data_IF_850785839181
#
_entry.id   IF_850785839181
#
_cell.length_a   1.000
_cell.length_b   1.000
_cell.length_c   1.000
_cell.angle_alpha   90.00
_cell.angle_beta   90.00
_cell.angle_gamma   90.00
#
_symmetry.space_group_name_H-M   'P 1'
#
loop_
_entity.id
_entity.type
_entity.pdbx_description
1 polymer ?
#
# COMPACT_ATOMS: atom_id res chain seq x y z
N UNK A 1 3.38 43.30 56.73
CA UNK A 1 2.08 42.61 55.91
C UNK A 1 1.71 42.66 54.51
N UNK A 2 1.36 43.78 54.06
CA UNK A 2 1.47 44.42 52.97
C UNK A 2 1.93 44.10 52.01
N UNK A 3 3.35 43.68 51.92
CA UNK A 3 4.28 43.71 50.77
C UNK A 3 4.28 41.92 50.81
N UNK A 4 4.03 40.95 51.34
CA UNK A 4 3.78 39.71 51.17
C UNK A 4 2.71 39.00 50.41
N UNK A 5 1.37 39.51 50.50
CA UNK A 5 0.22 39.63 50.05
C UNK A 5 0.11 39.09 48.33
N UNK A 6 1.04 39.59 47.70
CA UNK A 6 0.70 39.53 46.29
C UNK A 6 1.62 38.30 46.12
N UNK A 7 2.58 37.84 47.11
CA UNK A 7 3.70 37.02 46.17
C UNK A 7 2.84 35.61 46.84
N UNK A 8 1.96 35.64 48.18
CA UNK A 8 1.27 34.58 48.25
C UNK A 8 0.19 34.09 47.61
N UNK A 9 -0.54 35.30 46.88
CA UNK A 9 -1.64 34.90 45.72
C UNK A 9 -1.67 34.06 44.43
N UNK A 10 0.06 35.11 44.28
CA UNK A 10 0.56 34.25 42.73
C UNK A 10 1.25 32.90 43.29
N UNK A 11 1.89 32.43 44.08
CA UNK A 11 1.64 31.33 44.36
C UNK A 11 0.69 30.66 44.51
N UNK A 12 -0.35 30.68 45.43
CA UNK A 12 -1.62 29.86 45.10
C UNK A 12 -2.00 29.48 43.75
N UNK A 13 -1.95 30.71 42.87
CA UNK A 13 -2.39 30.78 41.94
C UNK A 13 -1.54 29.78 40.87
N UNK A 14 -0.60 29.57 40.99
CA UNK A 14 0.29 28.71 40.43
C UNK A 14 0.37 27.58 40.56
N UNK A 15 -0.24 26.97 41.74
CA UNK A 15 -0.72 26.01 42.16
C UNK A 15 -1.75 25.20 42.24
N UNK A 16 -2.93 26.28 41.68
CA UNK A 16 -3.96 25.74 41.03
C UNK A 16 -3.81 25.52 39.71
N UNK A 17 -3.19 26.51 39.10
CA UNK A 17 -3.42 26.15 37.63
C UNK A 17 -2.33 25.47 36.95
N UNK A 18 -0.96 24.78 37.75
CA UNK A 18 -0.75 23.58 37.69
C UNK A 18 -1.75 22.35 38.13
N UNK A 19 -2.03 22.17 39.34
CA UNK A 19 -3.12 21.40 39.56
C UNK A 19 -4.09 20.87 38.44
N UNK A 20 -4.97 21.84 37.84
CA UNK A 20 -5.73 21.46 36.62
C UNK A 20 -5.34 21.60 35.28
N UNK A 21 -4.11 22.06 35.00
CA UNK A 21 -3.54 21.38 34.37
C UNK A 21 -3.22 20.22 33.96
N UNK A 22 -3.13 19.82 34.97
CA UNK A 22 -2.71 17.97 35.39
C UNK A 22 -3.94 17.37 34.85
N UNK A 23 -4.87 17.65 36.20
CA UNK A 23 -6.17 17.54 35.40
C UNK A 23 -6.81 17.41 33.93
N UNK A 24 -6.51 18.47 33.59
CA UNK A 24 -6.57 18.93 32.17
C UNK A 24 -6.47 17.60 31.37
N UNK A 25 -4.82 17.44 32.01
CA UNK A 25 -3.78 16.67 30.63
C UNK A 25 -4.61 15.05 30.77
N UNK A 26 -4.52 14.57 32.24
CA UNK A 26 -5.35 13.56 32.72
C UNK A 26 -6.48 12.62 32.47
N UNK A 27 -7.64 14.38 31.97
CA UNK A 27 -9.02 14.14 31.14
C UNK A 27 -8.54 14.01 29.67
N UNK A 28 -8.05 14.31 29.36
CA UNK A 28 -7.34 14.22 27.79
C UNK A 28 -7.14 13.21 27.19
N UNK A 29 -6.36 12.29 28.08
CA UNK A 29 -5.65 11.06 27.62
C UNK A 29 -7.07 10.08 28.38
N UNK A 30 -7.81 10.21 29.04
CA UNK A 30 -9.09 9.47 29.46
C UNK A 30 -9.83 9.59 28.01
N UNK A 31 -10.00 10.93 27.75
CA UNK A 31 -10.61 10.68 26.10
C UNK A 31 -10.30 10.42 24.81
N UNK A 32 -8.90 10.18 24.68
CA UNK A 32 -8.08 9.11 24.18
C UNK A 32 -8.47 8.27 23.94
N UNK A 33 -8.43 7.40 25.38
CA UNK A 33 -8.63 6.16 25.50
C UNK A 33 -10.01 5.82 25.41
N UNK A 34 -11.46 6.13 26.08
CA UNK A 34 -12.63 6.21 25.29
C UNK A 34 -12.82 6.04 24.51
N UNK A 35 -11.99 7.18 23.56
CA UNK A 35 -12.27 6.85 21.93
C UNK A 35 -11.91 5.89 21.21
N UNK A 36 -11.47 4.90 21.78
CA UNK A 36 -10.71 3.67 21.25
C UNK A 36 -11.36 2.72 21.50
N UNK A 37 -12.51 2.19 20.74
CA UNK A 37 -13.16 1.21 19.91
C UNK A 37 -11.72 0.82 19.25
N UNK A 38 -10.57 0.29 19.46
CA UNK A 38 -8.89 -0.10 18.89
C UNK A 38 -9.40 -0.46 17.66
N UNK A 39 -9.68 0.44 16.36
CA UNK A 39 -9.87 0.00 14.96
C UNK A 39 -8.27 -0.52 14.97
N UNK A 40 -8.12 -1.72 14.70
CA UNK A 40 -6.88 -2.14 14.14
C UNK A 40 -6.25 -1.29 13.08
N UNK A 41 -5.55 -1.09 13.00
CA UNK A 41 -4.98 -0.13 11.68
C UNK A 41 -4.92 -0.92 10.62
N UNK A 42 -5.35 -0.36 9.36
CA UNK A 42 -6.02 -0.85 7.98
C UNK A 42 -4.96 -2.09 7.89
N UNK A 43 -3.25 -1.04 7.28
CA UNK A 43 -2.51 -1.40 6.88
C UNK A 43 -2.21 -2.84 7.96
N UNK A 44 -2.16 -2.83 9.13
CA UNK A 44 -1.51 -4.02 9.76
C UNK A 44 -3.00 -5.47 9.70
N UNK A 45 -4.33 -5.34 9.56
CA UNK A 45 -5.01 -6.39 9.69
C UNK A 45 -4.63 -6.87 7.54
N UNK A 46 -4.64 -5.75 6.87
CA UNK A 46 -4.27 -6.12 5.64
C UNK A 46 -2.81 -7.27 5.16
N UNK A 47 -1.83 -7.08 5.82
CA UNK A 47 -0.70 -7.58 6.06
C UNK A 47 -0.62 -9.12 6.90
N UNK A 48 -1.90 -8.96 8.14
CA UNK A 48 -1.90 -10.54 8.69
C UNK A 48 -2.72 -11.15 7.42
N UNK A 49 -3.65 -10.49 6.92
CA UNK A 49 -4.70 -11.16 6.15
C UNK A 49 -3.36 -11.88 4.83
N UNK A 50 -2.80 -10.98 4.01
CA UNK A 50 -1.54 -11.20 3.16
C UNK A 50 -0.98 -12.46 3.42
N UNK A 51 -0.42 -12.46 4.77
CA UNK A 51 0.77 -13.71 5.59
C UNK A 51 -0.47 -15.48 5.62
N UNK A 52 -1.51 -14.75 6.40
CA UNK A 52 -2.37 -15.70 6.07
C UNK A 52 -2.69 -16.40 5.02
N UNK A 53 -3.31 -15.86 3.71
CA UNK A 53 -3.45 -16.22 2.23
C UNK A 53 -2.30 -16.95 1.81
N UNK A 54 -0.90 -16.19 2.10
CA UNK A 54 0.41 -16.78 1.25
C UNK A 54 0.76 -18.33 1.92
N UNK A 55 0.59 -18.35 3.64
CA UNK A 55 0.76 -19.95 4.50
C UNK A 55 0.28 -20.88 4.07
N UNK A 56 -1.30 -20.66 3.05
CA UNK A 56 -1.77 -21.79 3.01
C UNK A 56 -1.84 -21.87 0.97
N UNK A 57 -0.82 -21.55 0.57
CA UNK A 57 -0.77 -20.88 -1.17
C UNK A 57 0.40 -21.42 -1.61
N UNK A 58 0.59 -23.26 -2.08
CA UNK A 58 1.42 -23.58 -2.49
C UNK A 58 1.85 -22.58 -3.84
N UNK A 59 3.20 -22.12 -4.25
CA UNK A 59 3.91 -21.37 -4.91
C UNK A 59 2.47 -20.71 -5.86
N UNK A 60 2.38 -19.62 -5.21
CA UNK A 60 1.08 -18.07 -5.79
C UNK A 60 1.59 -17.50 -7.14
N UNK A 61 0.01 -16.64 -7.63
CA UNK A 61 0.70 -15.67 -8.09
C UNK A 61 0.38 -14.69 -7.15
N UNK A 62 1.07 -13.73 -7.38
CA UNK A 62 0.84 -12.65 -6.20
C UNK A 62 1.31 -11.11 -7.07
N UNK A 63 -0.12 -10.72 -6.37
CA UNK A 63 -0.20 -9.34 -7.14
C UNK A 63 0.14 -8.49 -5.71
N UNK A 64 0.92 -7.34 -5.93
CA UNK A 64 1.56 -6.56 -5.06
C UNK A 64 1.16 -5.43 -5.88
N UNK A 65 0.27 -4.60 -4.43
CA UNK A 65 0.23 -3.73 -5.22
C UNK A 65 -0.47 -2.76 -4.02
N UNK A 66 -0.73 -1.48 -4.50
CA UNK A 66 -1.84 -0.39 -3.54
C UNK A 66 -3.44 -0.52 -3.58
N UNK A 67 -4.07 0.67 -3.13
CA UNK A 67 -5.64 0.54 -2.95
C UNK A 67 -6.19 -0.19 -4.11
N UNK A 68 -5.70 0.29 -5.36
CA UNK A 68 -6.24 0.05 -6.39
C UNK A 68 -5.95 -1.47 -6.65
N UNK A 69 -4.79 -2.30 -6.36
CA UNK A 69 -4.94 -3.69 -6.36
C UNK A 69 -5.66 -4.28 -4.93
N UNK A 70 -5.71 -3.43 -4.13
CA UNK A 70 -6.04 -3.91 -3.07
C UNK A 70 -8.21 -4.09 -2.88
N UNK A 71 -9.00 -3.52 -3.74
CA UNK A 71 -10.00 -3.27 -4.32
C UNK A 71 -10.00 -4.19 -5.51
N UNK A 72 -9.31 -4.70 -6.13
CA UNK A 72 -9.19 -5.38 -7.10
C UNK A 72 -10.28 -6.64 -7.16
N UNK A 73 -11.22 -6.95 -7.96
CA UNK A 73 -12.24 -8.61 -8.03
C UNK A 73 -10.74 -9.56 -8.49
N UNK A 74 -10.10 -9.87 -8.47
CA UNK A 74 -8.70 -10.77 -9.00
C UNK A 74 -9.66 -12.39 -9.19
N UNK A 75 -9.10 -12.76 -9.65
CA UNK A 75 -9.64 -14.22 -10.06
C UNK A 75 -9.12 -14.97 -8.99
N UNK A 76 -9.56 -15.94 -7.97
CA UNK A 76 -9.08 -16.97 -7.29
C UNK A 76 -7.69 -17.66 -7.58
N UNK A 77 -8.01 -18.13 -9.00
CA UNK A 77 -7.07 -18.94 -9.43
C UNK A 77 -6.78 -18.43 -10.89
N UNK A 78 -5.57 -18.57 -11.17
CA UNK A 78 -5.17 -18.30 -12.42
C UNK A 78 -3.63 -19.28 -12.91
N UNK A 79 -4.33 -19.68 -14.29
CA UNK A 79 -2.90 -21.06 -14.51
C UNK A 79 -3.03 -21.96 -13.58
N UNK A 80 -3.87 -22.11 -12.82
CA UNK A 80 -3.97 -23.36 -11.76
C UNK A 80 -3.81 -23.34 -10.73
N UNK A 81 -3.20 -22.18 -10.25
CA UNK A 81 -2.39 -21.18 -8.93
C UNK A 81 -3.34 -20.60 -8.08
N UNK A 82 -3.46 -20.20 -7.20
CA UNK A 82 -3.86 -19.38 -6.29
C UNK A 82 -2.99 -17.95 -6.49
N UNK A 83 -4.56 -17.13 -6.87
CA UNK A 83 -3.77 -15.56 -6.89
C UNK A 83 -3.82 -14.76 -5.61
N UNK A 84 -2.72 -14.44 -4.69
CA UNK A 84 -3.06 -13.87 -3.51
C UNK A 84 -2.90 -12.15 -4.08
N UNK A 85 -3.97 -11.48 -3.90
CA UNK A 85 -4.00 -10.12 -3.15
C UNK A 85 -3.82 -9.37 -2.44
N UNK A 86 -2.01 -8.69 -2.71
CA UNK A 86 -1.31 -8.39 -1.85
C UNK A 86 -1.77 -6.89 -1.84
N UNK A 87 -2.23 -6.15 -2.19
CA UNK A 87 -3.04 -4.84 -2.49
C UNK A 87 -3.01 -4.17 -1.08
N UNK A 88 -2.48 -3.37 -0.51
CA UNK A 88 -3.18 -2.37 0.70
C UNK A 88 -2.83 -1.16 0.36
N UNK A 89 -3.98 -0.87 1.28
CA UNK A 89 -4.11 0.95 0.87
C UNK A 89 -3.23 1.98 1.44
N UNK A 90 -3.05 2.94 0.44
CA UNK A 90 -2.07 3.74 1.08
C UNK A 90 -0.90 3.74 0.91
N UNK A 91 -0.49 2.66 0.45
CA UNK A 91 0.95 2.26 -0.03
C UNK A 91 1.58 2.63 -0.80
N UNK A 92 2.75 2.57 -0.39
CA UNK A 92 4.05 3.64 -2.03
C UNK A 92 4.92 2.75 -2.45
N UNK A 93 5.23 2.44 -3.67
CA UNK A 93 6.39 1.38 -4.09
C UNK A 93 7.18 1.26 -2.93
N UNK A 94 7.51 1.90 -2.19
CA UNK A 94 9.01 1.98 -1.36
C UNK A 94 8.22 1.29 0.14
N UNK A 95 7.35 1.42 0.10
CA UNK A 95 6.61 0.51 1.35
C UNK A 95 6.27 -1.09 0.80
N UNK A 96 5.76 -1.06 -0.20
CA UNK A 96 5.37 -2.37 -1.18
C UNK A 96 6.54 -3.03 -1.65
N UNK A 97 7.92 -2.76 -1.85
CA UNK A 97 8.90 -3.27 -1.50
C UNK A 97 9.19 -3.74 0.34
N UNK A 98 9.59 -3.19 1.04
CA UNK A 98 9.55 -3.71 2.38
C UNK A 98 8.42 -4.83 2.68
N UNK A 99 7.32 -4.66 2.47
CA UNK A 99 6.13 -5.82 2.41
C UNK A 99 6.64 -6.95 1.69
N UNK A 100 7.02 -6.86 0.56
CA UNK A 100 7.55 -8.00 -0.19
C UNK A 100 9.20 -8.78 0.20
N UNK A 101 9.70 -8.12 0.74
CA UNK A 101 11.07 -8.33 1.27
C UNK A 101 10.97 -9.28 2.50
N UNK A 102 9.65 -8.54 3.30
CA UNK A 102 9.09 -9.26 5.11
C UNK A 102 8.05 -10.56 4.56
N UNK A 103 7.27 -10.68 3.71
CA UNK A 103 6.58 -11.76 3.21
C UNK A 103 6.98 -12.92 3.00
N UNK A 104 7.81 -12.33 1.31
CA UNK A 104 8.03 -13.40 0.55
C UNK A 104 10.06 -14.12 0.38
N UNK A 105 10.24 -13.63 1.25
CA UNK A 105 11.89 -13.90 1.74
C UNK A 105 11.97 -15.49 1.33
N UNK A 106 10.94 -16.09 2.38
CA UNK A 106 11.45 -17.86 2.63
C UNK A 106 10.19 -18.51 1.51
N UNK A 107 9.52 -17.92 1.03
CA UNK A 107 8.42 -19.00 0.39
C UNK A 107 8.25 -18.49 -0.86
N UNK A 108 8.99 -17.29 -1.47
CA UNK A 108 8.57 -16.96 -3.04
C UNK A 108 7.22 -16.64 -3.49
N UNK A 109 7.07 -16.80 -4.63
CA UNK A 109 6.05 -16.46 -5.56
C UNK A 109 6.21 -17.45 -6.69
N UNK A 110 5.39 -18.08 -7.48
CA UNK A 110 5.22 -18.57 -8.87
C UNK A 110 5.61 -17.52 -9.24
N UNK A 111 5.19 -16.30 -9.53
CA UNK A 111 5.20 -15.46 -10.14
C UNK A 111 4.69 -14.31 -9.62
N UNK A 112 5.09 -12.69 -9.64
CA UNK A 112 5.05 -11.65 -9.30
C UNK A 112 4.75 -10.45 -9.77
N UNK A 113 3.38 -10.02 -9.77
CA UNK A 113 2.77 -8.69 -10.93
C UNK A 113 2.95 -7.49 -9.14
N UNK A 114 3.42 -7.04 -10.23
CA UNK A 114 3.80 -5.60 -9.62
C UNK A 114 2.72 -4.20 -10.00
N UNK A 115 1.90 -4.11 -9.03
CA UNK A 115 1.18 -3.60 -9.78
C UNK A 115 0.71 -2.00 -8.00
N UNK A 116 1.66 -1.43 -8.27
CA UNK A 116 1.58 -0.65 -7.51
C UNK A 116 2.42 1.09 -7.39
N UNK A 117 2.05 2.31 -7.50
CA UNK A 117 2.46 3.32 -8.03
C UNK A 117 1.51 4.58 -7.61
N UNK A 118 -0.01 4.45 -7.48
CA UNK A 118 -0.84 5.29 -7.14
C UNK A 118 -0.82 6.69 -6.33
N UNK A 119 0.18 6.30 -4.98
CA UNK A 119 0.67 6.85 -3.68
C UNK A 119 1.89 7.65 -4.61
N UNK A 120 2.75 7.22 -5.47
CA UNK A 120 3.57 7.88 -6.18
C UNK A 120 3.36 9.30 -6.71
N UNK A 121 2.20 9.45 -7.02
CA UNK A 121 1.81 10.45 -8.10
C UNK A 121 2.63 11.29 -7.91
N UNK A 122 3.66 11.93 -9.30
CA UNK A 122 4.02 13.00 -9.03
C UNK A 122 5.41 12.98 -8.46
N UNK A 123 5.77 12.00 -7.83
CA UNK A 123 7.25 11.89 -7.06
C UNK A 123 8.37 11.51 -8.47
N UNK A 124 9.28 12.94 -7.60
CA UNK A 124 10.64 12.27 -8.74
C UNK A 124 11.69 11.53 -9.00
N UNK A 125 10.69 10.48 -7.77
CA UNK A 125 12.07 9.18 -7.55
C UNK A 125 11.42 7.88 -7.45
N UNK A 126 10.05 7.97 -8.38
CA UNK A 126 9.23 7.40 -9.15
C UNK A 126 9.99 6.22 -9.28
N UNK A 127 10.65 6.45 -10.85
CA UNK A 127 11.40 5.66 -11.64
C UNK A 127 12.84 4.66 -10.39
N UNK A 128 13.41 5.38 -9.69
CA UNK A 128 14.06 5.02 -9.04
C UNK A 128 13.87 3.95 -7.93
N UNK A 129 12.81 4.31 -7.42
CA UNK A 129 11.95 3.62 -6.83
C UNK A 129 11.67 2.21 -6.77
N UNK A 130 10.92 1.95 -7.82
CA UNK A 130 10.11 1.11 -8.88
C UNK A 130 11.68 0.32 -9.37
N UNK A 131 12.52 0.71 -9.35
CA UNK A 131 13.95 -0.08 -10.23
C UNK A 131 14.26 -0.50 -8.70
N UNK A 132 14.56 -0.18 -7.85
CA UNK A 132 14.96 -0.97 -6.34
C UNK A 132 13.74 -2.13 -5.89
N UNK A 133 12.03 -1.55 -6.16
CA UNK A 133 11.44 -2.81 -5.97
C UNK A 133 11.26 -4.12 -7.11
N UNK A 134 11.83 -3.39 -8.21
CA UNK A 134 12.16 -4.53 -9.49
C UNK A 134 13.21 -5.54 -8.58
N UNK A 135 14.41 -5.10 -8.75
CA UNK A 135 15.30 -5.74 -7.68
C UNK A 135 15.42 -6.65 -6.44
N UNK A 136 14.71 -5.87 -6.09
CA UNK A 136 14.43 -6.51 -4.35
C UNK A 136 13.67 -7.83 -4.87
N UNK A 137 12.33 -7.93 -5.33
CA UNK A 137 11.40 -8.49 -5.49
C UNK A 137 11.60 -9.69 -6.97
N UNK A 138 12.63 -9.22 -7.80
CA UNK A 138 12.60 -10.33 -8.96
C UNK A 138 13.13 -11.95 -8.76
N UNK A 139 14.09 -11.76 -7.08
CA UNK A 139 14.76 -13.47 -7.02
C UNK A 139 13.85 -14.08 -6.56
N UNK A 140 12.32 -13.58 -5.66
CA UNK A 140 11.33 -13.86 -4.87
C UNK A 140 10.70 -14.41 -6.24
N UNK A 141 10.71 -14.25 -7.55
CA UNK A 141 9.57 -14.91 -8.60
C UNK A 141 10.08 -15.86 -9.25
N UNK A 142 9.56 -16.97 -9.30
CA UNK A 142 10.21 -18.31 -10.28
C UNK A 142 10.02 -18.23 -11.87
N UNK A 143 8.68 -17.04 -12.20
CA UNK A 143 8.96 -16.67 -13.29
C UNK A 143 9.56 -15.13 -13.76
N UNK A 144 9.21 -14.68 -14.77
CA UNK A 144 9.47 -13.37 -15.10
C UNK A 144 8.81 -12.11 -14.42
N UNK A 145 8.86 -11.30 -13.84
CA UNK A 145 7.63 -10.00 -13.19
C UNK A 145 7.14 -9.90 -14.53
N UNK A 146 5.86 -9.24 -14.15
CA UNK A 146 4.82 -8.59 -14.83
C UNK A 146 4.88 -7.63 -14.04
N UNK A 147 4.95 -5.78 -14.43
CA UNK A 147 4.02 -4.59 -14.17
C UNK A 147 2.78 -3.87 -15.39
N UNK A 148 1.76 -4.03 -14.11
CA UNK A 148 0.68 -3.11 -14.53
C UNK A 148 0.41 -1.90 -14.21
N UNK A 149 -0.21 -1.21 -14.80
CA UNK A 149 -0.33 1.01 -14.51
C UNK A 149 -1.41 -0.02 -13.53
N UNK A 150 -1.32 1.27 -12.31
CA UNK A 150 -2.19 1.72 -11.76
C UNK A 150 -2.20 3.40 -10.97
N UNK A 151 -1.00 4.04 -11.67
CA UNK A 151 -0.68 5.47 -11.66
C UNK A 151 -1.78 6.29 -12.23
N UNK A 152 -2.77 7.28 -11.38
CA UNK A 152 -3.71 8.32 -12.30
C UNK A 152 -2.41 9.02 -13.03
N UNK A 153 -1.16 9.58 -12.65
CA UNK A 153 -0.84 10.50 -13.93
C UNK A 153 0.31 9.88 -14.28
N UNK A 154 0.39 10.24 -15.69
CA UNK A 154 0.80 9.71 -16.74
C UNK A 154 2.12 9.77 -16.08
N UNK A 155 2.85 10.86 -16.21
CA UNK A 155 4.60 10.95 -15.98
C UNK A 155 5.27 9.98 -14.65
N UNK A 156 4.33 9.54 -13.74
CA UNK A 156 4.66 8.79 -13.22
C UNK A 156 4.44 7.16 -13.93
N UNK A 157 3.55 6.85 -14.26
CA UNK A 157 3.49 5.31 -15.48
C UNK A 157 4.55 5.25 -16.43
N UNK A 158 4.83 6.42 -16.97
CA UNK A 158 6.24 6.55 -17.75
C UNK A 158 7.30 6.49 -17.07
N UNK A 159 7.14 6.75 -15.78
CA UNK A 159 8.88 6.50 -14.94
C UNK A 159 8.79 5.16 -14.53
N UNK A 160 7.46 4.24 -14.47
CA UNK A 160 7.53 3.00 -13.99
C UNK A 160 7.79 2.29 -14.96
N UNK A 161 7.28 2.29 -16.38
CA UNK A 161 7.39 1.92 -17.40
C UNK A 161 8.61 1.91 -18.00
N UNK A 162 9.58 3.16 -18.07
CA UNK A 162 10.96 3.06 -18.06
C UNK A 162 11.89 2.40 -17.33
N UNK A 163 11.11 2.42 -15.80
CA UNK A 163 12.23 1.67 -14.86
C UNK A 163 12.10 -0.28 -15.32
N UNK A 164 11.10 -0.60 -15.80
CA UNK A 164 10.29 -1.91 -16.42
C UNK A 164 10.92 -2.13 -17.53
N UNK A 165 11.20 -1.13 -18.51
CA UNK A 165 11.93 -1.37 -19.80
C UNK A 165 13.16 -1.86 -19.33
N UNK A 166 13.91 -1.19 -18.62
CA UNK A 166 15.07 -0.98 -18.46
C UNK A 166 15.89 -1.98 -17.60
N UNK A 167 15.02 -2.85 -17.29
CA UNK A 167 15.07 -4.53 -16.40
C UNK A 167 14.63 -5.44 -17.36
N UNK A 168 14.09 -5.24 -18.60
CA UNK A 168 13.54 -6.45 -19.47
C UNK A 168 12.36 -6.94 -18.57
N UNK A 169 11.61 -5.98 -18.16
CA UNK A 169 10.46 -6.54 -17.38
C UNK A 169 9.38 -5.73 -17.99
N UNK A 170 8.47 -6.93 -18.43
CA UNK A 170 7.02 -6.45 -19.34
C UNK A 170 6.18 -5.45 -18.17
N UNK A 171 5.85 -4.44 -19.10
CA UNK A 171 4.70 -2.93 -18.50
C UNK A 171 3.69 -3.36 -19.41
N UNK A 172 2.74 -3.29 -18.43
CA UNK A 172 1.15 -3.41 -19.21
C UNK A 172 0.06 -2.74 -19.05
N UNK A 173 -0.01 -1.48 -20.13
CA UNK A 173 -0.83 -0.60 -20.28
C UNK A 173 -2.12 -0.85 -20.37
N UNK A 174 -3.31 -1.22 -19.10
CA UNK A 174 -4.30 -1.30 -19.82
C UNK A 174 -5.49 -0.69 -20.35
N UNK A 175 -5.63 0.42 -20.79
CA UNK A 175 -6.04 1.04 -21.93
C UNK A 175 -7.09 1.85 -21.19
N UNK A 176 -7.06 2.20 -20.18
CA UNK A 176 -8.30 2.48 -19.29
C UNK A 176 -9.50 3.13 -19.67
N UNK A 177 -10.91 3.12 -19.98
CA UNK A 177 -12.23 3.65 -20.87
C UNK A 177 -11.79 5.31 -20.25
N UNK A 178 -12.24 6.53 -20.76
CA UNK A 178 -12.94 7.35 -20.08
C UNK A 178 -14.05 7.07 -18.92
N UNK A 179 -13.80 8.11 -17.58
CA UNK A 179 -14.47 7.86 -16.67
C UNK A 179 -14.03 6.77 -15.44
N UNK A 180 -12.65 6.25 -16.22
CA UNK A 180 -12.23 5.14 -15.41
C UNK A 180 -12.05 5.07 -13.89
N UNK A 181 -11.91 6.80 -13.44
CA UNK A 181 -11.75 7.17 -11.91
C UNK A 181 -13.29 7.26 -11.60
N UNK A 182 -13.11 7.01 -10.26
CA UNK A 182 -13.73 7.91 -9.17
C UNK A 182 -13.40 9.11 -8.74
N UNK A 183 -14.73 9.83 -8.17
CA UNK A 183 -14.18 11.33 -8.08
C UNK A 183 -13.25 11.57 -7.51
N UNK A 184 -12.74 11.14 -6.72
CA UNK A 184 -11.72 11.24 -6.07
C UNK A 184 -10.19 11.41 -7.40
N UNK A 185 -10.19 10.94 -8.26
CA UNK A 185 -9.85 11.16 -9.60
C UNK A 185 -7.91 10.37 -9.41
N UNK A 186 -8.28 9.42 -8.55
CA UNK A 186 -7.28 8.15 -8.18
C UNK A 186 -7.87 6.59 -8.04
N UNK A 187 -9.28 6.56 -7.71
CA UNK A 187 -9.56 5.20 -7.75
C UNK A 187 -10.22 4.69 -8.71
N UNK A 188 -10.17 3.64 -9.24
CA UNK A 188 -10.65 2.52 -10.23
C UNK A 188 -12.38 2.88 -10.10
N UNK A 189 -12.95 2.88 -11.18
CA UNK A 189 -14.71 2.34 -11.40
C UNK A 189 -14.81 1.13 -11.48
N UNK A 190 -15.65 0.49 -11.13
CA UNK A 190 -15.69 -0.81 -11.72
C UNK A 190 -15.90 -1.12 -13.48
N UNK A 191 -15.86 -0.06 -14.06
CA UNK A 191 -16.06 0.22 -15.74
C UNK A 191 -14.20 -0.23 -16.09
N UNK A 192 -13.58 0.79 -15.24
CA UNK A 192 -11.94 0.40 -14.86
C UNK A 192 -11.35 -0.99 -14.90
N UNK A 193 -12.06 -1.83 -13.41
CA UNK A 193 -11.54 -3.04 -13.55
C UNK A 193 -12.18 -4.16 -14.57
N UNK A 194 -13.25 -3.53 -15.17
CA UNK A 194 -13.34 -4.47 -15.94
C UNK A 194 -12.45 -4.51 -17.24
N UNK A 195 -11.64 -3.56 -17.74
CA UNK A 195 -10.75 -3.37 -18.24
C UNK A 195 -9.10 -3.73 -18.30
N UNK A 196 -9.01 -3.60 -16.75
CA UNK A 196 -7.64 -3.88 -15.60
C UNK A 196 -7.42 -5.15 -15.48
N UNK A 197 -8.68 -5.84 -14.61
CA UNK A 197 -8.15 -6.99 -14.47
C UNK A 197 -8.01 -7.58 -15.71
N UNK A 198 -8.79 -8.13 -16.77
CA UNK A 198 -8.40 -8.97 -18.11
C UNK A 198 -7.28 -8.41 -18.75
N UNK A 199 -6.60 -7.34 -18.81
CA UNK A 199 -5.20 -6.90 -18.77
C UNK A 199 -4.10 -7.67 -18.16
N UNK A 200 -4.12 -7.53 -16.70
CA UNK A 200 -3.61 -8.25 -16.01
C UNK A 200 -3.33 -9.85 -16.27
N UNK A 201 -4.76 -10.29 -16.64
CA UNK A 201 -4.88 -11.88 -16.31
C UNK A 201 -3.63 -12.67 -17.70
N UNK A 202 -4.31 -11.42 -19.04
CA UNK A 202 -3.70 -12.10 -20.15
C UNK A 202 -2.14 -12.20 -19.98
N UNK A 203 -1.87 -10.76 -19.20
CA UNK A 203 -0.21 -10.73 -18.85
C UNK A 203 0.18 -11.85 -18.14
N UNK A 204 -0.21 -12.32 -17.25
CA UNK A 204 0.31 -13.56 -16.25
C UNK A 204 0.22 -14.75 -17.15
N UNK A 205 -1.03 -14.58 -17.80
CA UNK A 205 -1.20 -16.07 -18.49
C UNK A 205 -0.14 -16.77 -19.73
N UNK A 206 0.14 -15.27 -20.42
CA UNK A 206 1.88 -15.57 -20.88
C UNK A 206 3.10 -15.97 -20.12
N UNK A 207 2.94 -15.48 -19.10
CA UNK A 207 4.25 -15.92 -18.33
C UNK A 207 3.94 -16.99 -17.31
N UNK A 208 2.61 -17.69 -17.88
CA UNK A 208 2.73 -19.27 -17.01
C UNK A 208 3.09 -20.09 -18.27
N UNK A 209 3.00 -19.75 -19.60
CA UNK A 209 3.17 -20.82 -20.39
C UNK A 209 4.53 -20.96 -20.85
N UNK A 210 5.46 -20.16 -20.82
CA UNK A 210 6.90 -19.94 -20.72
C UNK A 210 7.41 -20.76 -20.14
#
# INVERSE_FOLDING_TARGET
MRRALPWVLAVTFLIGFVASFAELQRMRNRFGEVSQHAFHDHAAVREFMIRAALTDAPAPIVVLGDSITEMAPLPRLLCGRPVINAGVGGQTIAEAKQLAGRMLQDQGAFLLVLAVGANDAGSPTAQRDFTDLIETVKPLSTRPLVVIAVAADERTNRAIEAAAAARGVRFVDPHLPPGAKMGDGIHFTAAAYKAWVPALEAAVSAECTM
#
